data_IF_767935626463
#
_entry.id   IF_767935626463
#
_cell.length_a   1.000
_cell.length_b   1.000
_cell.length_c   1.000
_cell.angle_alpha   90.00
_cell.angle_beta   90.00
_cell.angle_gamma   90.00
#
_symmetry.space_group_name_H-M   'P 1'
#
loop_
_entity.id
_entity.type
_entity.pdbx_description
1 polymer ?
#
# COMPACT_ATOMS: atom_id res chain seq x y z
N UNK A 1 1.80 91.87 2.95
CA UNK A 1 1.22 90.54 2.08
C UNK A 1 2.23 89.87 1.19
N UNK A 2 2.10 88.38 2.18
CA UNK A 2 2.14 87.16 1.36
C UNK A 2 1.90 86.16 2.23
N UNK A 3 0.91 85.12 2.82
CA UNK A 3 1.18 84.50 3.51
C UNK A 3 1.62 83.11 3.39
N UNK A 4 2.42 82.34 4.20
CA UNK A 4 3.13 81.13 4.45
C UNK A 4 1.98 80.27 4.74
N UNK A 5 2.20 79.21 3.48
CA UNK A 5 0.81 78.21 3.31
C UNK A 5 1.97 77.22 4.01
N UNK A 6 1.64 76.47 5.11
CA UNK A 6 2.44 75.04 5.47
C UNK A 6 1.39 74.21 4.40
N UNK A 7 1.51 72.98 3.61
CA UNK A 7 0.91 72.25 3.48
C UNK A 7 1.49 71.12 3.82
N UNK A 8 0.75 70.10 4.83
CA UNK A 8 1.01 69.41 5.45
C UNK A 8 0.78 68.23 4.55
N UNK A 9 1.68 67.54 3.33
CA UNK A 9 1.84 66.48 3.18
C UNK A 9 1.42 65.16 3.93
N UNK A 10 0.22 64.39 4.25
CA UNK A 10 -0.21 63.50 4.98
C UNK A 10 0.34 61.99 4.25
N UNK A 11 1.40 61.45 4.06
CA UNK A 11 2.08 60.09 3.33
C UNK A 11 0.86 59.36 3.82
N UNK A 12 0.21 58.36 3.40
CA UNK A 12 -0.55 56.94 3.87
C UNK A 12 0.53 56.18 4.31
N UNK A 13 1.07 55.61 5.19
CA UNK A 13 1.81 54.39 5.62
C UNK A 13 0.88 53.43 5.10
N UNK A 14 1.04 53.19 3.42
CA UNK A 14 0.64 51.77 2.94
C UNK A 14 1.18 50.47 4.30
N UNK A 15 0.62 49.60 5.10
CA UNK A 15 0.74 48.88 5.91
C UNK A 15 0.74 47.87 4.72
N UNK A 16 2.37 47.17 4.16
CA UNK A 16 2.84 46.20 3.50
C UNK A 16 2.32 44.72 4.33
N UNK A 17 1.08 44.64 4.52
CA UNK A 17 0.97 43.03 4.95
C UNK A 17 2.40 42.25 4.91
N UNK A 18 3.25 41.94 5.26
CA UNK A 18 4.36 40.74 4.65
C UNK A 18 3.39 39.99 4.88
N UNK A 19 2.50 39.32 3.96
CA UNK A 19 2.54 37.57 3.61
C UNK A 19 4.11 37.26 3.80
N UNK A 20 4.01 35.92 4.87
CA UNK A 20 5.27 35.30 4.72
C UNK A 20 5.26 34.46 4.03
N UNK A 21 6.33 34.62 3.09
CA UNK A 21 6.86 33.54 1.74
C UNK A 21 6.62 32.34 2.45
N UNK A 22 5.65 31.64 1.89
CA UNK A 22 5.13 30.04 2.09
C UNK A 22 7.17 28.86 1.55
N UNK A 23 8.08 28.91 2.30
CA UNK A 23 9.42 28.03 2.25
C UNK A 23 8.23 27.03 1.44
N UNK A 24 8.85 26.70 0.05
CA UNK A 24 8.49 25.65 -0.36
C UNK A 24 9.69 24.44 -0.68
N UNK A 25 9.13 23.92 0.41
CA UNK A 25 10.53 22.53 -0.01
C UNK A 25 9.99 21.56 -0.75
N UNK A 26 11.51 21.66 -1.63
CA UNK A 26 11.53 21.26 -2.79
C UNK A 26 11.59 19.23 -2.36
N UNK A 27 11.56 18.63 -3.80
CA UNK A 27 11.50 17.37 -3.31
C UNK A 27 11.90 16.79 -4.75
N UNK A 28 12.47 15.84 -4.82
CA UNK A 28 13.52 15.21 -5.81
C UNK A 28 12.67 13.94 -6.72
N UNK A 29 11.53 13.49 -6.05
CA UNK A 29 10.83 12.40 -6.43
C UNK A 29 9.75 12.03 -5.35
N UNK A 30 8.85 10.67 -5.87
CA UNK A 30 7.79 10.31 -5.05
C UNK A 30 8.03 8.99 -4.67
N UNK A 31 7.95 8.46 -3.25
CA UNK A 31 8.45 7.18 -2.95
C UNK A 31 7.23 6.30 -2.43
N UNK A 32 6.35 5.63 -3.00
CA UNK A 32 5.18 5.11 -2.39
C UNK A 32 5.57 3.75 -1.90
N UNK A 33 4.55 4.09 -1.14
CA UNK A 33 5.11 2.90 0.02
C UNK A 33 3.56 1.77 0.36
N UNK A 34 4.14 0.31 -0.09
CA UNK A 34 2.56 -0.29 0.48
C UNK A 34 3.34 -1.60 1.52
N UNK A 35 2.37 -1.49 2.70
CA UNK A 35 3.00 -2.45 3.80
C UNK A 35 2.12 -4.12 4.06
N UNK A 36 2.85 -4.99 4.23
CA UNK A 36 2.14 -6.09 4.56
C UNK A 36 1.32 -5.70 5.77
N UNK A 37 -0.39 -6.03 5.94
CA UNK A 37 -0.61 -5.43 7.25
C UNK A 37 -0.35 -6.45 8.50
N UNK A 38 0.23 -7.55 8.18
CA UNK A 38 0.39 -8.88 9.26
C UNK A 38 1.41 -8.63 9.67
N UNK A 39 2.78 -8.30 9.10
CA UNK A 39 4.06 -7.43 9.37
C UNK A 39 3.88 -6.44 10.42
N UNK A 40 2.97 -5.48 9.54
CA UNK A 40 2.41 -4.17 10.47
C UNK A 40 1.71 -4.17 11.92
N UNK A 41 0.99 -5.46 11.86
CA UNK A 41 0.23 -5.77 13.33
C UNK A 41 1.78 -7.11 13.72
N UNK A 42 2.51 -7.35 13.57
CA UNK A 42 2.98 -8.25 14.50
C UNK A 42 4.50 -7.19 14.76
N UNK A 43 4.46 -6.12 14.28
CA UNK A 43 5.41 -5.36 14.49
C UNK A 43 4.84 -4.29 16.05
N UNK A 44 3.60 -4.09 15.81
CA UNK A 44 2.65 -3.26 16.87
C UNK A 44 2.47 -4.49 18.04
N UNK A 45 1.97 -5.60 18.43
CA UNK A 45 2.14 -6.36 18.85
C UNK A 45 3.07 -6.51 19.95
N UNK A 46 4.59 -6.52 18.85
CA UNK A 46 5.52 -6.91 19.80
C UNK A 46 5.87 -5.54 20.58
N UNK A 47 5.03 -4.48 20.48
CA UNK A 47 5.69 -2.92 21.18
C UNK A 47 4.77 -2.79 22.15
N UNK A 48 3.66 -3.47 22.49
CA UNK A 48 2.68 -3.63 23.83
C UNK A 48 2.27 -4.67 23.35
N UNK A 49 1.92 -5.34 24.69
CA UNK A 49 0.34 -6.53 24.99
C UNK A 49 -0.99 -6.22 24.92
N UNK A 50 -0.79 -4.94 24.59
CA UNK A 50 -2.30 -4.59 24.68
C UNK A 50 -2.64 -3.76 23.86
N UNK A 51 -1.92 -3.85 22.40
CA UNK A 51 -2.42 -3.23 21.19
C UNK A 51 -3.26 -4.77 20.75
N UNK A 52 -3.42 -3.95 20.03
CA UNK A 52 -4.98 -5.07 19.13
C UNK A 52 -4.54 -4.62 17.31
N UNK A 53 -4.99 -5.36 16.47
CA UNK A 53 -4.98 -5.09 15.01
C UNK A 53 -6.22 -4.32 14.13
N UNK A 54 -6.39 -3.90 13.21
CA UNK A 54 -7.63 -3.78 12.56
C UNK A 54 -6.97 -4.44 11.24
N UNK A 55 -7.75 -5.19 10.93
CA UNK A 55 -7.25 -6.44 9.80
C UNK A 55 -8.43 -5.98 8.55
N UNK A 56 -9.17 -5.43 8.60
CA UNK A 56 -10.33 -5.13 7.88
C UNK A 56 -10.55 -5.31 6.61
N UNK A 57 -8.93 -5.18 6.26
CA UNK A 57 -8.49 -6.00 4.68
C UNK A 57 -7.25 -6.29 4.69
N UNK A 58 -6.94 -7.32 6.19
CA UNK A 58 -6.06 -8.24 5.90
C UNK A 58 -5.46 -9.12 4.56
N UNK A 59 -6.73 -9.25 3.54
CA UNK A 59 -6.04 -10.63 2.64
C UNK A 59 -5.02 -9.53 1.61
N UNK A 60 -4.91 -8.50 1.32
CA UNK A 60 -3.57 -7.96 0.61
C UNK A 60 -2.94 -6.42 1.10
N UNK A 61 -1.87 -6.30 0.66
CA UNK A 61 -0.96 -5.15 0.70
C UNK A 61 -2.04 -4.03 0.99
N UNK A 62 -1.67 -3.10 1.99
CA UNK A 62 -2.15 -1.68 2.52
C UNK A 62 -1.30 -0.70 2.17
N UNK A 63 -1.81 0.46 1.26
CA UNK A 63 -0.98 1.71 1.19
C UNK A 63 -0.34 2.08 2.42
N UNK A 64 0.80 2.35 3.07
CA UNK A 64 1.36 2.75 3.90
C UNK A 64 1.50 4.65 3.41
N UNK A 65 1.61 4.91 2.42
CA UNK A 65 1.90 6.32 2.10
C UNK A 65 2.37 6.95 0.53
N UNK A 66 2.54 8.35 0.34
CA UNK A 66 3.01 7.86 -0.89
C UNK A 66 3.94 9.70 -0.88
N UNK A 67 5.26 9.30 -0.35
CA UNK A 67 6.11 10.49 0.36
C UNK A 67 6.86 11.27 -1.09
N UNK A 68 6.80 12.74 -1.16
CA UNK A 68 7.70 13.40 -1.80
C UNK A 68 8.88 12.97 -1.13
N UNK A 69 10.41 13.08 -1.37
CA UNK A 69 11.52 12.22 -1.01
C UNK A 69 12.43 13.21 -2.06
N UNK A 70 13.16 13.49 -1.17
CA UNK A 70 14.55 13.94 -1.58
C UNK A 70 15.90 13.33 -1.65
N UNK A 71 16.51 13.07 -2.71
CA UNK A 71 17.96 12.23 -2.66
C UNK A 71 18.50 11.94 -1.22
N UNK A 72 18.55 10.93 -0.68
CA UNK A 72 19.22 10.23 0.35
C UNK A 72 18.66 11.14 1.88
N UNK A 73 17.46 10.89 1.36
CA UNK A 73 16.87 12.02 2.75
C UNK A 73 15.43 11.03 3.05
N UNK A 74 14.60 11.60 4.43
CA UNK A 74 13.78 11.18 5.00
C UNK A 74 13.00 12.34 5.13
N UNK A 75 12.20 13.13 3.63
CA UNK A 75 11.49 14.34 3.46
C UNK A 75 11.45 14.90 1.94
N UNK A 76 11.00 16.19 1.86
CA UNK A 76 10.47 17.32 2.88
C UNK A 76 9.49 16.45 3.79
N UNK A 77 9.58 17.33 5.00
CA UNK A 77 8.40 16.47 6.28
C UNK A 77 7.81 18.01 6.64
N UNK A 78 6.04 17.66 6.83
CA UNK A 78 5.35 18.80 7.08
C UNK A 78 5.44 20.42 6.54
N UNK A 79 5.21 19.86 5.34
CA UNK A 79 5.83 21.24 4.43
C UNK A 79 4.75 22.36 4.44
N UNK A 80 3.08 22.21 5.09
CA UNK A 80 2.53 23.54 5.21
C UNK A 80 1.83 23.02 7.07
N UNK A 81 2.24 23.82 7.85
CA UNK A 81 1.47 23.78 9.14
C UNK A 81 0.47 24.93 9.28
N UNK A 82 -0.43 25.31 8.62
CA UNK A 82 -1.14 26.18 8.31
C UNK A 82 -2.80 25.22 7.93
N UNK A 83 -2.40 24.47 6.64
CA UNK A 83 -3.19 23.44 6.70
C UNK A 83 -3.93 22.50 7.51
N UNK A 84 -5.20 22.43 8.00
CA UNK A 84 -5.72 21.14 8.23
C UNK A 84 -6.69 20.31 7.67
N UNK A 85 -6.30 18.86 7.93
CA UNK A 85 -6.60 17.96 8.10
C UNK A 85 -8.37 17.86 7.96
N UNK A 86 -8.96 18.05 6.65
CA UNK A 86 -10.74 17.98 6.92
C UNK A 86 -10.94 16.43 6.20
N UNK A 87 -11.64 15.48 7.34
CA UNK A 87 -12.04 14.03 6.83
C UNK A 87 -13.37 14.15 5.66
N UNK A 88 -13.93 15.39 5.83
CA UNK A 88 -15.18 15.63 4.88
C UNK A 88 -15.10 15.98 3.91
N UNK A 89 -13.53 16.18 3.40
CA UNK A 89 -12.52 16.30 1.97
C UNK A 89 -12.74 14.97 1.24
N UNK A 90 -12.56 13.66 1.84
CA UNK A 90 -12.80 12.71 1.82
C UNK A 90 -13.72 11.73 2.22
N UNK A 91 -15.02 12.53 1.55
CA UNK A 91 -16.18 11.05 2.29
C UNK A 91 -16.39 10.55 0.84
N UNK A 92 -16.05 10.80 -0.49
CA UNK A 92 -16.61 10.06 -2.07
C UNK A 92 -15.59 9.06 -1.85
N UNK A 93 -14.84 8.88 -1.36
CA UNK A 93 -13.46 7.96 -1.35
C UNK A 93 -13.19 7.18 -0.23
N UNK A 94 -13.72 7.69 0.43
CA UNK A 94 -13.66 6.66 2.51
C UNK A 94 -13.77 5.48 2.19
N UNK A 95 -14.64 4.71 1.58
CA UNK A 95 -14.56 3.26 1.34
C UNK A 95 -13.56 3.06 0.96
N UNK A 96 -12.84 3.67 -0.12
CA UNK A 96 -11.96 3.02 -1.19
C UNK A 96 -10.46 2.60 0.15
N UNK A 97 -10.61 4.17 0.84
CA UNK A 97 -9.73 4.90 1.83
C UNK A 97 -9.69 3.35 2.80
N UNK A 98 -10.63 3.08 3.59
CA UNK A 98 -10.87 2.20 4.25
C UNK A 98 -10.46 0.63 4.48
N UNK A 99 -10.95 0.04 2.80
CA UNK A 99 -10.05 -1.18 1.91
C UNK A 99 -8.79 -0.91 1.80
N UNK A 100 -8.40 0.41 1.25
CA UNK A 100 -6.95 0.08 0.81
C UNK A 100 -5.87 0.49 1.22
N UNK A 101 -5.95 1.49 2.28
CA UNK A 101 -5.12 2.56 2.84
C UNK A 101 -5.46 2.15 4.48
N UNK A 102 -5.85 1.42 4.88
CA UNK A 102 -5.80 0.70 6.15
C UNK A 102 -4.91 1.28 7.28
N UNK A 103 -5.60 1.53 8.59
CA UNK A 103 -4.79 1.62 9.82
C UNK A 103 -4.91 0.09 10.36
N UNK A 104 -3.54 -0.04 10.55
CA UNK A 104 -3.61 -1.48 10.74
C UNK A 104 -3.44 -1.65 12.15
N UNK A 105 -2.93 -0.29 13.12
CA UNK A 105 -2.84 -0.42 14.39
C UNK A 105 -4.30 0.02 14.73
N UNK A 106 -4.61 -1.63 16.03
CA UNK A 106 -5.91 -1.28 16.28
C UNK A 106 -6.04 -0.53 17.98
N UNK A 107 -7.19 -0.92 18.44
CA UNK A 107 -7.37 0.04 19.65
C UNK A 107 -8.10 1.52 19.37
N UNK A 108 -8.41 2.30 20.89
CA UNK A 108 -9.19 3.07 20.29
C UNK A 108 -8.10 4.46 20.28
N UNK A 109 -8.35 4.69 18.99
CA UNK A 109 -7.27 6.43 18.60
C UNK A 109 -8.63 6.79 17.53
N UNK A 110 -7.87 8.25 17.25
CA UNK A 110 -8.82 8.62 16.01
C UNK A 110 -8.98 7.93 14.99
N UNK A 111 -10.31 7.51 14.32
CA UNK A 111 -10.41 7.19 12.92
C UNK A 111 -9.81 7.48 12.25
N UNK A 112 -9.38 8.77 11.71
CA UNK A 112 -8.74 9.14 11.15
C UNK A 112 -7.56 9.92 11.26
N UNK A 113 -6.85 9.39 12.28
CA UNK A 113 -5.39 9.40 12.66
C UNK A 113 -4.15 9.21 12.11
N UNK A 114 -4.13 8.24 11.11
CA UNK A 114 -3.24 7.91 9.99
C UNK A 114 -3.07 8.24 8.77
N UNK A 115 -4.48 8.57 8.39
CA UNK A 115 -4.82 9.12 7.03
C UNK A 115 -4.56 10.50 7.46
N UNK A 116 -4.58 11.55 8.38
CA UNK A 116 -4.14 12.94 9.01
C UNK A 116 -2.48 12.82 9.18
N UNK A 117 -1.82 12.12 9.52
CA UNK A 117 -0.80 11.59 9.81
C UNK A 117 -0.08 11.94 8.38
N UNK A 118 0.09 11.10 7.05
CA UNK A 118 0.51 10.55 6.23
C UNK A 118 -0.16 12.12 5.35
N UNK A 119 -1.12 12.85 5.27
CA UNK A 119 -1.71 14.21 4.97
C UNK A 119 -0.80 15.41 5.30
N UNK A 120 -0.90 15.36 6.28
CA UNK A 120 0.04 16.30 7.29
C UNK A 120 1.30 16.50 7.26
N UNK A 121 2.30 15.10 7.16
CA UNK A 121 3.43 15.32 7.52
C UNK A 121 3.99 14.90 6.30
N UNK A 122 3.38 14.36 5.13
CA UNK A 122 3.98 13.75 3.45
C UNK A 122 3.00 14.63 2.30
N UNK A 123 1.26 14.32 2.38
CA UNK A 123 0.53 14.61 1.62
C UNK A 123 0.83 16.12 1.16
N UNK A 124 1.08 17.11 2.47
CA UNK A 124 1.23 18.77 1.69
C UNK A 124 2.29 19.05 1.78
N UNK A 125 3.42 18.19 1.26
CA UNK A 125 4.67 18.59 0.46
C UNK A 125 4.49 18.11 -0.90
N UNK A 126 3.07 17.53 -1.28
CA UNK A 126 3.21 17.18 -3.04
C UNK A 126 2.10 18.59 -3.46
N UNK A 127 1.88 19.82 -2.78
CA UNK A 127 0.72 20.12 -3.46
C UNK A 127 0.90 21.17 -4.91
N UNK A 128 2.52 20.79 -4.95
CA UNK A 128 2.86 21.53 -6.39
C UNK A 128 2.88 20.63 -7.41
N UNK A 129 2.29 19.37 -7.32
CA UNK A 129 2.03 18.34 -8.17
C UNK A 129 0.39 18.75 -8.62
N UNK A 130 -0.17 18.96 -9.69
CA UNK A 130 -1.05 19.59 -9.76
C UNK A 130 -2.54 18.54 -9.09
N UNK A 131 -2.38 17.02 -10.19
CA UNK A 131 -2.79 15.48 -9.36
C UNK A 131 -2.55 15.32 -7.82
N UNK A 132 -2.15 15.99 -6.86
CA UNK A 132 -1.78 15.76 -5.69
C UNK A 132 -2.58 16.94 -4.79
N UNK A 133 -2.51 17.97 -5.14
CA UNK A 133 -2.91 19.35 -5.37
C UNK A 133 -3.32 19.80 -3.73
N UNK A 134 -4.47 18.92 -3.34
CA UNK A 134 -5.39 18.89 -2.74
C UNK A 134 -5.59 17.65 -1.39
N UNK A 135 -5.95 17.80 -0.26
CA UNK A 135 -6.15 16.05 0.49
C UNK A 135 -6.68 15.22 -0.18
N UNK A 136 -7.88 15.49 -1.02
CA UNK A 136 -8.85 14.44 -1.78
C UNK A 136 -7.38 14.38 -2.72
N UNK A 137 -7.71 14.80 -3.63
CA UNK A 137 -6.32 14.54 -4.68
C UNK A 137 -5.04 13.65 -4.40
N UNK A 138 -4.23 13.84 -2.89
CA UNK A 138 -3.56 13.58 -2.53
C UNK A 138 -3.98 11.72 -2.28
N UNK A 139 -4.91 11.65 -1.76
CA UNK A 139 -5.56 10.15 -1.42
C UNK A 139 -5.89 9.53 -2.71
N UNK A 140 -6.65 10.29 -3.40
CA UNK A 140 -7.17 9.48 -4.75
C UNK A 140 -6.02 9.23 -5.63
N UNK A 141 -4.73 9.95 -5.53
CA UNK A 141 -3.47 9.39 -6.71
C UNK A 141 -2.78 8.17 -5.68
N UNK A 142 -3.00 7.96 -4.65
CA UNK A 142 -2.50 7.16 -4.04
C UNK A 142 -3.13 5.70 -4.23
N UNK A 143 -4.87 5.78 -4.01
CA UNK A 143 -5.64 4.49 -4.34
C UNK A 143 -5.30 4.40 -5.68
N UNK A 144 -5.19 4.89 -6.67
CA UNK A 144 -5.20 4.39 -7.88
C UNK A 144 -3.85 4.01 -8.09
N UNK A 145 -2.35 4.43 -7.40
CA UNK A 145 -1.52 3.90 -7.47
C UNK A 145 -1.43 2.50 -7.10
N UNK A 146 -1.93 2.48 -6.32
CA UNK A 146 -2.04 1.07 -5.59
C UNK A 146 -3.08 0.37 -6.42
N UNK A 147 -3.86 0.08 -7.37
CA UNK A 147 -4.79 0.01 -8.30
C UNK A 147 -3.73 -0.53 -9.54
N UNK A 148 -3.31 0.22 -9.48
CA UNK A 148 -1.79 0.17 -10.83
C UNK A 148 -0.69 -0.86 -10.47
N UNK A 149 -0.19 -0.86 -9.08
CA UNK A 149 0.76 -1.41 -8.45
C UNK A 149 0.43 -2.30 -7.01
N UNK A 150 -0.40 -3.55 -8.14
CA UNK A 150 -0.63 -4.43 -6.76
C UNK A 150 0.68 -5.59 -6.83
N UNK A 151 1.12 -5.55 -5.51
CA UNK A 151 2.28 -6.17 -5.26
C UNK A 151 2.48 -7.42 -4.75
N UNK A 152 0.84 -8.28 -4.82
CA UNK A 152 0.64 -9.38 -4.40
C UNK A 152 0.76 -9.62 -5.80
N UNK A 153 0.10 -9.26 -7.13
CA UNK A 153 0.49 -10.06 -8.19
C UNK A 153 2.50 -9.74 -8.74
N UNK A 154 2.50 -8.60 -8.35
CA UNK A 154 4.20 -8.32 -8.65
C UNK A 154 4.99 -9.44 -8.93
N UNK A 155 4.74 -9.52 -6.88
CA UNK A 155 5.52 -10.72 -6.46
C UNK A 155 5.49 -12.11 -7.01
N UNK A 156 3.75 -12.34 -6.95
CA UNK A 156 3.84 -14.06 -7.66
C UNK A 156 4.06 -14.13 -9.32
N UNK A 157 3.94 -12.72 -9.48
CA UNK A 157 4.62 -13.25 -11.20
C UNK A 157 6.01 -13.74 -11.25
N UNK A 158 7.02 -13.09 -10.06
CA UNK A 158 8.17 -13.67 -10.24
C UNK A 158 8.52 -14.67 -9.12
N UNK A 159 7.16 -15.41 -8.62
CA UNK A 159 7.53 -16.88 -7.99
C UNK A 159 8.00 -16.36 -6.22
N UNK A 160 7.20 -15.34 -5.98
CA UNK A 160 7.36 -14.87 -4.82
C UNK A 160 6.04 -15.06 -4.02
N UNK A 161 5.40 -16.01 -3.02
CA UNK A 161 4.38 -16.26 -2.56
C UNK A 161 4.26 -15.95 -1.26
N UNK A 162 3.07 -15.56 -0.40
CA UNK A 162 2.70 -15.14 0.91
C UNK A 162 2.47 -17.00 1.15
N UNK A 163 3.16 -17.10 2.66
CA UNK A 163 3.18 -18.20 3.28
C UNK A 163 4.84 -18.67 3.57
N UNK A 164 6.07 -18.54 2.29
CA UNK A 164 7.17 -18.76 1.99
C UNK A 164 8.08 -18.01 2.62
N UNK A 165 9.46 -18.43 2.67
CA UNK A 165 10.24 -17.87 2.81
C UNK A 165 11.33 -17.31 1.44
N UNK A 166 12.02 -15.90 1.46
CA UNK A 166 13.15 -15.85 0.37
C UNK A 166 14.48 -15.19 0.85
N UNK A 167 15.40 -14.78 0.31
CA UNK A 167 16.29 -14.09 0.01
C UNK A 167 15.75 -12.39 -0.19
N UNK A 168 16.59 -10.96 0.24
CA UNK A 168 16.16 -9.83 -0.25
C UNK A 168 16.22 -10.16 -1.45
N UNK A 169 16.97 -10.72 -2.62
CA UNK A 169 16.82 -10.75 -3.80
C UNK A 169 15.95 -11.40 -4.93
N UNK A 170 15.09 -12.30 -4.25
CA UNK A 170 14.17 -12.80 -4.89
C UNK A 170 13.25 -11.39 -5.08
N UNK A 171 12.83 -11.12 -3.39
CA UNK A 171 11.59 -9.91 -3.39
C UNK A 171 11.83 -8.94 -4.23
N UNK A 172 13.25 -8.30 -4.51
CA UNK A 172 13.75 -7.03 -5.61
C UNK A 172 13.36 -7.49 -6.89
N UNK A 173 14.14 -8.85 -7.25
CA UNK A 173 13.76 -9.42 -8.63
C UNK A 173 12.78 -9.65 -9.16
N UNK A 174 11.54 -10.25 -8.57
CA UNK A 174 10.08 -10.44 -8.80
C UNK A 174 9.72 -8.98 -8.85
N UNK A 175 9.36 -8.20 -8.42
CA UNK A 175 8.77 -6.90 -8.74
C UNK A 175 9.65 -6.22 -9.56
N UNK A 176 11.30 -6.03 -9.23
CA UNK A 176 11.83 -5.43 -10.80
C UNK A 176 11.36 -5.78 -12.32
N UNK A 177 11.29 -7.19 -12.36
CA UNK A 177 10.92 -7.74 -13.82
C UNK A 177 9.83 -7.15 -14.02
N UNK A 178 8.56 -6.90 -13.03
CA UNK A 178 7.02 -6.62 -13.50
C UNK A 178 7.64 -4.93 -13.89
N UNK A 179 8.16 -4.54 -13.11
CA UNK A 179 8.17 -3.11 -13.63
C UNK A 179 8.87 -2.68 -14.46
N UNK A 180 9.03 -3.93 -15.38
CA UNK A 180 10.39 -3.09 -16.28
C UNK A 180 11.72 -2.72 -16.50
N UNK A 181 12.25 -3.20 -15.15
CA UNK A 181 13.49 -3.28 -14.75
C UNK A 181 14.00 -2.11 -13.75
N UNK A 182 12.74 -1.55 -13.71
CA UNK A 182 12.97 -0.62 -12.25
C UNK A 182 13.13 -0.90 -11.51
N UNK A 183 14.10 -0.61 -10.46
CA UNK A 183 14.40 -0.73 -8.83
C UNK A 183 13.55 -0.61 -8.04
N UNK A 184 12.64 -1.52 -7.13
CA UNK A 184 12.02 -1.29 -5.87
C UNK A 184 12.77 -0.86 -4.88
N UNK A 185 11.98 -0.24 -3.96
CA UNK A 185 12.78 -0.62 -2.41
C UNK A 185 12.32 -1.90 -1.26
N UNK A 186 12.80 -2.41 -0.67
CA UNK A 186 12.21 -3.64 0.24
C UNK A 186 12.69 -3.23 1.68
N UNK A 187 11.73 -2.73 2.82
CA UNK A 187 12.00 -2.72 3.86
C UNK A 187 11.80 -4.48 4.87
N UNK A 188 12.26 -4.85 5.51
CA UNK A 188 12.02 -5.68 6.91
C UNK A 188 11.97 -5.58 8.37
N UNK A 189 11.28 -5.88 8.76
CA UNK A 189 11.36 -6.54 10.30
C UNK A 189 12.06 -7.38 10.84
N UNK A 190 12.38 -7.04 12.47
CA UNK A 190 13.11 -8.33 12.97
C UNK A 190 12.77 -8.64 14.20
N UNK A 191 11.96 -9.92 14.57
CA UNK A 191 11.89 -10.12 15.99
C UNK A 191 12.40 -11.12 16.46
N UNK A 192 12.15 -11.99 17.51
CA UNK A 192 12.64 -13.23 17.96
C UNK A 192 12.69 -14.67 17.11
N UNK A 193 11.53 -14.34 15.94
CA UNK A 193 11.68 -15.53 14.82
C UNK A 193 12.31 -15.73 13.94
N UNK A 194 13.29 -14.11 13.51
CA UNK A 194 14.41 -14.13 12.34
C UNK A 194 13.18 -12.71 11.80
N UNK A 195 13.88 -12.53 10.45
CA UNK A 195 13.49 -11.82 9.50
C UNK A 195 12.17 -11.75 8.67
N UNK A 196 11.58 -10.74 8.49
CA UNK A 196 9.99 -10.60 8.09
C UNK A 196 10.10 -9.71 7.38
N UNK A 197 9.27 -9.88 6.15
CA UNK A 197 9.13 -8.35 4.74
C UNK A 197 8.04 -7.87 5.99
N UNK A 198 8.07 -6.41 5.40
CA UNK A 198 7.36 -5.30 5.98
C UNK A 198 6.62 -4.46 5.02
N UNK A 199 7.48 -3.72 3.93
CA UNK A 199 6.67 -3.14 3.46
C UNK A 199 7.80 -3.18 1.93
N UNK A 200 7.22 -2.85 0.60
CA UNK A 200 7.64 -2.79 -0.64
C UNK A 200 7.28 -0.97 -0.95
N UNK A 201 7.79 -0.33 -1.93
CA UNK A 201 8.41 0.59 -2.28
C UNK A 201 8.43 0.92 -3.48
N UNK A 202 8.15 1.97 -4.62
CA UNK A 202 8.36 1.64 -5.77
C UNK A 202 8.67 3.42 -6.13
N UNK A 203 9.24 3.92 -6.55
CA UNK A 203 9.46 5.44 -6.92
C UNK A 203 9.35 5.39 -8.31
N UNK A 204 8.70 6.67 -8.62
CA UNK A 204 8.00 7.90 -9.54
C UNK A 204 8.84 8.63 -9.54
N UNK A 205 9.15 9.66 -10.83
CA UNK A 205 9.44 11.04 -10.64
C UNK A 205 8.03 12.02 -10.60
N UNK A 206 7.98 13.29 -10.84
CA UNK A 206 6.99 13.92 -10.61
C UNK A 206 5.97 14.12 -11.58
N UNK A 207 6.17 13.46 -12.80
CA UNK A 207 4.94 12.80 -13.73
C UNK A 207 4.39 11.35 -13.62
N UNK A 208 5.00 10.75 -12.62
CA UNK A 208 4.41 9.39 -12.15
C UNK A 208 4.65 8.26 -12.83
N UNK A 209 6.26 8.72 -13.82
CA UNK A 209 7.05 7.64 -14.66
C UNK A 209 7.99 7.06 -13.68
N UNK A 210 8.40 5.51 -13.92
CA UNK A 210 9.08 4.97 -13.12
C UNK A 210 10.40 5.71 -12.86
N UNK A 211 11.06 5.27 -11.56
CA UNK A 211 12.21 5.77 -11.52
C UNK A 211 13.08 4.36 -10.70
N UNK A 212 14.29 4.52 -10.40
CA UNK A 212 14.69 3.39 -9.79
C UNK A 212 14.71 3.94 -8.48
N UNK A 213 14.50 3.23 -7.33
CA UNK A 213 14.47 3.99 -5.76
C UNK A 213 16.20 3.60 -5.27
N UNK A 214 17.08 3.55 -5.83
CA UNK A 214 18.34 3.65 -5.64
C UNK A 214 18.92 5.29 -4.38
N UNK A 215 18.29 5.91 -4.38
CA UNK A 215 17.99 7.26 -4.18
C UNK A 215 17.49 7.19 -3.00
N UNK A 216 16.70 6.75 -2.41
CA UNK A 216 16.12 6.82 -0.69
C UNK A 216 16.81 6.52 0.25
N UNK A 217 16.86 7.14 1.55
CA UNK A 217 17.40 6.97 2.63
C UNK A 217 17.43 5.53 3.40
N UNK A 218 18.29 5.13 3.37
CA UNK A 218 18.47 3.87 3.52
C UNK A 218 18.55 2.50 2.50
N UNK A 219 18.89 3.39 1.69
CA UNK A 219 19.01 2.31 0.35
C UNK A 219 18.01 1.49 0.57
N UNK A 220 18.07 0.73 -0.66
CA UNK A 220 17.03 0.00 -1.69
C UNK A 220 16.81 -1.42 -0.84
N UNK A 221 17.61 -2.04 0.68
CA UNK A 221 17.54 -2.80 1.15
C UNK A 221 16.62 -2.44 2.38
N UNK A 222 16.76 -1.40 2.78
CA UNK A 222 16.16 -0.70 3.97
C UNK A 222 16.90 -1.99 5.42
N UNK A 223 16.04 -2.11 6.50
CA UNK A 223 16.41 -3.28 7.43
C UNK A 223 16.51 -4.73 6.72
N UNK A 224 16.41 -4.80 5.30
CA UNK A 224 16.48 -6.61 5.32
C UNK A 224 17.77 -6.98 5.84
N UNK A 225 18.13 -8.70 5.72
CA UNK A 225 19.67 -8.67 5.59
C UNK A 225 20.30 -8.95 4.34
N UNK A 226 21.14 -8.82 4.10
CA UNK A 226 21.98 -8.58 2.93
C UNK A 226 23.08 -9.99 2.76
N UNK A 227 23.06 -10.30 3.61
CA UNK A 227 23.35 -12.04 3.26
C UNK A 227 22.22 -12.85 2.65
N UNK A 228 23.19 -13.75 1.60
CA UNK A 228 22.41 -14.56 0.66
C UNK A 228 21.76 -15.43 1.22
N UNK A 229 21.83 -16.32 2.40
CA UNK A 229 21.61 -17.54 3.07
C UNK A 229 20.50 -16.61 3.88
N UNK A 230 20.15 -15.58 4.59
CA UNK A 230 19.26 -14.90 5.26
C UNK A 230 17.96 -15.09 4.80
N UNK A 231 16.81 -15.57 5.37
CA UNK A 231 15.54 -15.78 4.86
C UNK A 231 14.79 -15.14 5.49
N UNK A 232 14.30 -14.32 4.74
CA UNK A 232 12.89 -13.15 5.01
C UNK A 232 11.66 -13.66 4.70
N UNK A 233 10.73 -13.96 5.97
CA UNK A 233 9.55 -14.58 6.02
C UNK A 233 8.48 -13.50 5.33
N UNK A 234 7.53 -14.80 4.34
CA UNK A 234 6.59 -13.40 3.94
C UNK A 234 5.61 -14.14 4.67
N UNK A 235 5.05 -13.50 5.68
CA UNK A 235 3.93 -14.49 6.02
C UNK A 235 2.40 -14.64 5.26
N UNK A 236 2.16 -15.78 5.50
CA UNK A 236 0.48 -15.56 5.14
C UNK A 236 -0.67 -14.80 5.19
N UNK A 237 -1.19 -14.23 4.42
CA UNK A 237 -2.56 -13.00 4.60
C UNK A 237 -3.83 -13.81 5.18
N UNK A 238 -4.18 -13.46 6.05
CA UNK A 238 -5.83 -14.05 7.01
C UNK A 238 -6.72 -14.84 5.38
N UNK A 239 -6.04 -15.84 5.22
CA UNK A 239 -6.58 -16.86 4.05
C UNK A 239 -8.40 -16.16 3.65
N UNK A 240 -8.63 -15.93 2.90
CA UNK A 240 -9.79 -16.51 2.45
C UNK A 240 -10.06 -17.85 2.81
N UNK A 241 -10.33 -18.41 3.91
CA UNK A 241 -10.65 -19.39 4.34
C UNK A 241 -11.69 -20.23 3.20
N UNK A 242 -12.67 -19.26 2.95
CA UNK A 242 -13.80 -19.56 1.54
C UNK A 242 -13.40 -20.41 0.37
N UNK A 243 -11.79 -19.90 0.24
CA UNK A 243 -11.53 -20.76 -1.60
C UNK A 243 -10.89 -21.56 -0.99
N UNK A 244 -10.42 -22.43 -0.43
CA UNK A 244 -9.69 -23.77 0.38
C UNK A 244 -11.46 -24.49 0.33
N UNK A 245 -12.09 -24.26 1.19
CA UNK A 245 -13.06 -25.12 1.40
C UNK A 245 -14.21 -25.40 0.13
N UNK A 246 -14.16 -23.82 -0.63
CA UNK A 246 -14.43 -24.17 -1.98
C UNK A 246 -13.81 -24.95 -2.99
N UNK A 247 -12.92 -25.21 -3.27
CA UNK A 247 -11.98 -26.04 -3.74
C UNK A 247 -12.00 -27.70 -3.49
N UNK A 248 -12.32 -27.92 -2.11
CA UNK A 248 -12.58 -29.10 -1.47
C UNK A 248 -13.96 -29.61 -1.86
N UNK A 249 -14.71 -28.82 -1.36
CA UNK A 249 -16.37 -28.79 -1.72
C UNK A 249 -16.47 -29.58 -3.15
N UNK A 250 -15.43 -28.44 -4.70
CA UNK A 250 -16.02 -28.72 -5.86
C UNK A 250 -15.27 -30.10 -5.58
N UNK A 251 -14.18 -30.20 -5.86
CA UNK A 251 -13.74 -31.67 -5.89
C UNK A 251 -14.36 -32.85 -4.86
N UNK A 252 -15.06 -32.72 -4.09
CA UNK A 252 -15.92 -33.73 -3.23
C UNK A 252 -17.07 -34.16 -4.52
N UNK A 253 -17.60 -32.80 -4.48
CA UNK A 253 -18.98 -32.65 -5.38
C UNK A 253 -18.35 -33.83 -7.14
N UNK A 254 -17.62 -33.13 -7.51
CA UNK A 254 -16.76 -33.92 -8.67
C UNK A 254 -16.85 -35.22 -8.77
N UNK A 255 -16.31 -35.53 -7.31
CA UNK A 255 -15.98 -37.70 -7.17
C UNK A 255 -17.16 -38.19 -7.27
N UNK A 256 -18.59 -37.40 -6.31
CA UNK A 256 -19.54 -38.01 -6.14
C UNK A 256 -20.49 -38.10 -7.39
N UNK A 257 -20.62 -36.98 -8.05
CA UNK A 257 -21.15 -37.22 -9.55
C UNK A 257 -20.57 -37.94 -10.10
N UNK A 258 -19.01 -37.99 -10.79
CA UNK A 258 -18.67 -39.20 -11.62
C UNK A 258 -18.70 -40.43 -11.22
N UNK A 259 -18.68 -40.63 -9.88
CA UNK A 259 -19.24 -41.85 -9.46
C UNK A 259 -20.34 -42.69 -9.68
N UNK A 260 -21.28 -41.64 -9.16
CA UNK A 260 -22.91 -41.94 -9.63
C UNK A 260 -23.01 -42.28 -10.73
N UNK A 261 -22.75 -41.15 -11.97
CA UNK A 261 -22.51 -41.52 -13.18
C UNK A 261 -22.22 -42.50 -13.76
N UNK A 262 -20.73 -43.55 -13.10
CA UNK A 262 -20.06 -44.12 -13.39
C UNK A 262 -21.05 -45.50 -13.29
N UNK A 263 -21.75 -45.25 -11.83
CA UNK A 263 -22.85 -46.67 -11.01
C UNK A 263 -24.19 -46.49 -12.23
N UNK A 264 -24.43 -45.59 -12.76
CA UNK A 264 -25.75 -45.63 -13.84
C UNK A 264 -25.57 -45.56 -14.98
N UNK A 265 -24.54 -45.79 -15.78
CA UNK A 265 -23.88 -46.24 -16.84
C UNK A 265 -23.90 -47.03 -16.78
N UNK A 266 -23.04 -47.91 -15.98
CA UNK A 266 -23.04 -49.35 -15.76
C UNK A 266 -24.29 -50.18 -15.64
N UNK A 267 -24.80 -49.82 -14.73
CA UNK A 267 -26.17 -50.28 -14.04
C UNK A 267 -27.31 -50.28 -16.03
N UNK A 268 -27.36 -49.19 -16.40
CA UNK A 268 -27.72 -49.26 -17.78
C UNK A 268 -27.32 -50.34 -18.78
N UNK A 269 -25.92 -50.01 -18.99
CA UNK A 269 -25.02 -51.40 -19.81
C UNK A 269 -25.54 -52.70 -19.35
N UNK A 270 -25.81 -53.10 -18.24
CA UNK A 270 -25.66 -54.49 -17.78
C UNK A 270 -27.25 -54.69 -17.81
N UNK A 271 -28.50 -53.96 -17.72
CA UNK A 271 -29.79 -54.07 -18.09
C UNK A 271 -30.08 -54.01 -19.49
N UNK A 272 -29.51 -53.59 -20.30
CA UNK A 272 -29.57 -53.27 -21.76
C UNK A 272 -28.99 -54.43 -22.41
N UNK A 273 -28.24 -55.31 -21.61
CA UNK A 273 -27.54 -56.77 -22.37
C UNK A 273 -28.43 -57.85 -21.66
N UNK A 274 -29.00 -58.05 -20.53
CA UNK A 274 -29.71 -58.50 -19.99
C UNK A 274 -30.99 -58.50 -20.58
N UNK A 275 -31.87 -57.48 -20.99
CA UNK A 275 -32.92 -57.64 -21.85
C UNK A 275 -32.54 -57.62 -23.44
N UNK A 276 -31.38 -57.70 -23.80
CA UNK A 276 -31.23 -58.10 -25.46
C UNK A 276 -30.93 -60.00 -25.44
N UNK A 277 -30.29 -60.48 -24.45
CA UNK A 277 -30.57 -61.86 -24.17
C UNK A 277 -31.73 -62.46 -23.97
N UNK A 278 -32.86 -61.84 -23.12
CA UNK A 278 -33.73 -62.56 -22.71
C UNK A 278 -34.71 -62.08 -24.10
N UNK A 279 -34.39 -61.59 -25.26
CA UNK A 279 -34.96 -61.94 -26.40
C UNK A 279 -34.44 -62.41 -27.61
N UNK A 280 -33.78 -63.50 -26.85
CA UNK A 280 -33.52 -64.63 -28.50
C UNK A 280 -33.95 -65.89 -27.48
#
# INVERSE_FOLDING_TARGET
>A
MIPRIFISLWVPWLSISYVGAYEHKEFDFLYFTQVWPQSACVKWKDSSKNHTCNMNNGADWSIHGVWPTKNMTIGPLYCNNTTKFDPKALKDILSELEAHWIDVHGGSHDKYGFWKHEYMKHGTCAADIFSMSTEYLYFLKGLELHAKYDISNLLRKGGVYQGSSYDAEAFINAVKSSLGGFTPALECEKNKEGHYLYQLGICMDKTFQLINCDRIAGGVYGNCPKETNSLIKYPYGPQSRSHIYAWFIGIFFLCIFGGIAYYLYHRYINHRRLSEYNRL
#
